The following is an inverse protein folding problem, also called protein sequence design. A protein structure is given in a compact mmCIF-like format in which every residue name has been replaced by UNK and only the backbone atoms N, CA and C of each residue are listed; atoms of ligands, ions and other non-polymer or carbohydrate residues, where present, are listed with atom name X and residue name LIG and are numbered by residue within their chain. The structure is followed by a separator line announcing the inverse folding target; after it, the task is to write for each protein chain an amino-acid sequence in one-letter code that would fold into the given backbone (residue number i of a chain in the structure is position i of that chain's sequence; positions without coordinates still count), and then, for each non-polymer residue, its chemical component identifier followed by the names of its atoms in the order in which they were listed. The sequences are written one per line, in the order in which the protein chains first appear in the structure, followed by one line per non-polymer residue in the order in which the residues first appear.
data_IF_496755177738
#
_entry.id   IF_496755177738
#
_cell.length_a   1.000
_cell.length_b   1.000
_cell.length_c   1.000
_cell.angle_alpha   90.00
_cell.angle_beta   90.00
_cell.angle_gamma   90.00
#
_symmetry.space_group_name_H-M   'P 1'
#
loop_
_entity.id
_entity.type
_entity.pdbx_description
1 polymer ?
#
# COMPACT_ATOMS: atom_id res chain seq x y z
N UNK A 1 -6.95 13.19 -1.61
CA UNK A 1 -7.64 13.03 -3.27
C UNK A 1 -7.24 14.28 -3.86
N UNK A 2 -6.66 14.40 -4.60
CA UNK A 2 -7.11 15.95 -5.84
C UNK A 2 -7.80 15.52 -6.86
N UNK A 3 -8.84 15.70 -7.00
CA UNK A 3 -9.83 15.61 -8.02
C UNK A 3 -8.90 16.54 -9.53
N UNK A 4 -8.91 15.56 -10.44
CA UNK A 4 -8.20 16.20 -11.69
C UNK A 4 -9.10 16.87 -12.12
N UNK A 5 -8.93 18.28 -13.45
CA UNK A 5 -9.68 18.94 -14.06
C UNK A 5 -10.47 17.64 -14.88
N UNK A 6 -11.86 17.75 -15.60
CA UNK A 6 -12.51 17.20 -16.33
C UNK A 6 -11.77 16.84 -17.40
N UNK A 7 -10.99 17.89 -18.29
CA UNK A 7 -9.89 17.55 -19.99
C UNK A 7 -9.13 16.44 -18.98
N UNK A 8 -8.31 16.38 -17.83
CA UNK A 8 -7.16 15.86 -17.92
C UNK A 8 -7.36 14.49 -17.27
N UNK A 9 -8.61 13.69 -17.19
CA UNK A 9 -9.32 12.57 -16.97
C UNK A 9 -8.66 12.09 -18.04
N UNK A 10 -8.17 9.69 -17.56
CA UNK A 10 -8.64 9.25 -18.67
C UNK A 10 -9.35 9.09 -19.68
N UNK A 11 -9.35 9.11 -21.02
CA UNK A 11 -10.26 8.99 -22.11
C UNK A 11 -11.34 8.17 -21.79
N UNK A 12 -11.16 7.00 -21.19
CA UNK A 12 -12.29 6.14 -20.67
C UNK A 12 -13.16 6.04 -19.50
N UNK A 13 -12.54 7.84 -18.65
CA UNK A 13 -13.28 7.87 -17.72
C UNK A 13 -14.18 9.66 -18.00
N UNK A 14 -14.14 9.35 -19.22
CA UNK A 14 -14.68 10.44 -19.70
C UNK A 14 -16.29 10.85 -20.05
N UNK A 15 -16.86 9.77 -19.73
CA UNK A 15 -18.46 8.90 -20.42
C UNK A 15 -19.43 10.16 -19.66
N UNK A 16 -20.20 10.05 -20.05
CA UNK A 16 -21.59 10.60 -19.65
C UNK A 16 -22.18 10.23 -18.09
N UNK A 17 -22.09 8.43 -17.73
CA UNK A 17 -22.39 8.22 -16.38
C UNK A 17 -21.10 8.50 -15.71
N UNK A 18 -19.73 8.96 -15.89
CA UNK A 18 -19.24 9.53 -15.20
C UNK A 18 -19.32 10.98 -14.48
N UNK A 19 -19.45 11.55 -15.49
CA UNK A 19 -20.20 13.05 -15.15
C UNK A 19 -20.49 13.52 -14.55
N UNK A 20 -22.07 12.75 -13.99
CA UNK A 20 -22.56 13.06 -12.80
C UNK A 20 -21.91 12.54 -11.34
N UNK A 21 -21.39 11.99 -11.58
CA UNK A 21 -20.20 11.55 -10.33
C UNK A 21 -19.38 12.22 -10.03
N UNK A 22 -18.62 12.99 -10.92
CA UNK A 22 -17.55 14.48 -10.74
C UNK A 22 -18.48 15.62 -10.63
N UNK A 23 -19.35 16.09 -10.79
CA UNK A 23 -19.84 16.99 -10.68
C UNK A 23 -20.38 17.01 -8.96
N UNK A 24 -20.57 15.76 -8.44
CA UNK A 24 -20.91 15.55 -6.85
C UNK A 24 -19.65 15.73 -6.36
N UNK A 25 -18.44 15.05 -6.58
CA UNK A 25 -17.20 15.34 -6.10
C UNK A 25 -16.86 16.82 -6.43
N UNK A 26 -16.97 17.21 -7.42
CA UNK A 26 -16.82 19.01 -7.17
C UNK A 26 -17.29 19.47 -6.48
N UNK A 27 -18.25 19.50 -6.25
CA UNK A 27 -18.85 20.23 -4.89
C UNK A 27 -18.53 19.67 -3.47
N UNK A 28 -17.99 18.73 -3.36
CA UNK A 28 -17.30 18.03 -2.11
C UNK A 28 -15.48 18.65 -2.32
N UNK A 29 -14.88 18.88 -3.10
CA UNK A 29 -13.68 19.30 -3.92
C UNK A 29 -13.22 19.95 -1.90
N UNK A 30 -13.76 20.79 -1.20
CA UNK A 30 -13.55 21.24 0.18
C UNK A 30 -12.86 20.29 1.26
N UNK A 31 -14.23 19.60 1.45
CA UNK A 31 -13.83 18.22 1.96
C UNK A 31 -12.83 16.68 1.70
N UNK A 32 -12.72 17.11 0.09
CA UNK A 32 -11.67 16.29 -0.46
C UNK A 32 -10.57 16.67 0.06
N UNK A 33 -10.02 18.19 0.23
CA UNK A 33 -8.87 18.77 0.78
C UNK A 33 -8.60 18.67 2.38
N UNK A 34 -9.77 19.01 2.81
CA UNK A 34 -10.03 18.98 4.20
C UNK A 34 -9.28 17.38 4.59
N UNK A 35 -9.77 16.53 4.13
CA UNK A 35 -9.47 14.73 4.50
C UNK A 35 -7.92 14.49 3.59
N UNK A 36 -7.08 14.89 2.90
CA UNK A 36 -6.35 14.66 2.14
C UNK A 36 -5.44 15.68 3.23
N UNK A 37 -5.51 16.66 3.95
CA UNK A 37 -4.41 16.84 5.13
C UNK A 37 -5.23 16.42 6.56
N UNK A 38 -6.04 15.74 6.90
CA UNK A 38 -6.04 14.97 8.01
C UNK A 38 -5.10 13.27 7.79
N UNK A 39 -5.62 12.70 6.17
CA UNK A 39 -4.78 11.46 6.29
C UNK A 39 -3.24 12.21 5.98
N UNK A 40 -2.92 12.92 5.46
CA UNK A 40 -1.57 13.64 6.22
C UNK A 40 -1.10 13.37 7.43
N UNK A 41 -1.59 14.30 8.06
CA UNK A 41 -1.35 14.50 9.42
C UNK A 41 -1.48 13.25 10.74
N UNK A 42 -2.60 12.30 10.40
CA UNK A 42 -2.06 11.53 11.11
C UNK A 42 -1.94 9.88 10.46
N UNK A 43 -1.15 10.18 9.24
CA UNK A 43 -0.02 9.14 8.61
C UNK A 43 0.87 9.15 9.32
N UNK A 44 1.27 10.74 9.01
CA UNK A 44 2.87 11.35 10.03
C UNK A 44 2.81 10.90 11.58
N UNK A 45 1.86 10.48 12.51
CA UNK A 45 1.71 10.93 13.76
C UNK A 45 1.73 9.26 13.84
N UNK A 46 1.33 8.21 13.11
CA UNK A 46 1.22 7.00 13.06
C UNK A 46 2.07 6.73 13.18
N UNK A 47 2.91 6.89 11.74
CA UNK A 47 4.54 6.60 11.76
C UNK A 47 5.23 7.03 12.29
N UNK A 48 5.76 8.14 12.99
CA UNK A 48 6.50 8.40 14.52
C UNK A 48 6.23 7.24 15.82
N UNK A 49 5.16 7.53 15.90
CA UNK A 49 3.94 6.36 16.89
C UNK A 49 5.07 4.87 16.68
N UNK A 50 4.87 4.60 15.31
CA UNK A 50 4.63 2.90 15.03
C UNK A 50 6.03 2.64 14.24
N UNK A 51 7.30 3.80 14.40
CA UNK A 51 8.60 3.62 14.00
C UNK A 51 9.46 2.72 15.14
N UNK A 52 8.95 3.09 16.18
CA UNK A 52 10.15 2.03 16.87
C UNK A 52 9.46 0.56 16.37
N UNK A 53 8.15 0.20 16.74
CA UNK A 53 7.92 -1.02 16.06
C UNK A 53 8.10 -1.57 15.18
N UNK A 54 8.15 -0.81 13.90
CA UNK A 54 8.88 -1.10 12.61
C UNK A 54 10.25 -1.15 12.27
N UNK A 55 11.55 -0.15 13.23
CA UNK A 55 12.45 -0.70 13.76
C UNK A 55 12.93 -2.14 13.97
N UNK A 56 12.36 -2.37 14.99
CA UNK A 56 12.70 -3.81 16.05
C UNK A 56 12.21 -4.97 14.84
N UNK A 57 11.01 -4.66 13.77
CA UNK A 57 10.77 -5.71 12.63
C UNK A 57 11.73 -6.10 12.03
N UNK A 58 12.44 -4.45 11.23
CA UNK A 58 13.15 -4.56 10.04
C UNK A 58 14.32 -5.02 10.74
N UNK A 59 14.89 -5.30 11.82
CA UNK A 59 16.13 -6.21 12.06
C UNK A 59 15.63 -8.09 12.29
N UNK A 60 14.55 -7.93 12.96
CA UNK A 60 14.10 -9.12 13.43
C UNK A 60 14.34 -9.76 12.09
N UNK A 61 13.48 -9.43 11.06
CA UNK A 61 13.33 -9.91 9.83
C UNK A 61 14.62 -10.12 8.84
N UNK A 62 15.81 -8.88 8.95
CA UNK A 62 17.21 -8.98 8.40
C UNK A 62 17.67 -10.36 8.98
N UNK A 63 17.94 -10.43 10.54
CA UNK A 63 18.56 -11.49 11.25
C UNK A 63 17.53 -13.23 10.80
N UNK A 64 16.17 -13.16 10.18
CA UNK A 64 15.81 -14.04 10.11
C UNK A 64 16.21 -15.15 8.54
N UNK A 65 16.18 -13.31 7.81
CA UNK A 65 16.40 -14.21 6.40
C UNK A 65 17.80 -12.90 5.66
N UNK A 66 18.65 -13.13 4.73
CA UNK A 66 19.62 -12.37 4.17
C UNK A 66 18.79 -11.69 3.26
N UNK A 67 18.79 -10.15 2.87
CA UNK A 67 18.47 -9.44 2.17
C UNK A 67 17.17 -8.38 2.85
N UNK A 68 17.11 -7.45 1.89
CA UNK A 68 16.23 -6.05 2.09
C UNK A 68 14.85 -6.87 3.40
N UNK A 69 14.40 -5.94 4.07
CA UNK A 69 13.53 -5.53 5.30
C UNK A 69 11.96 -5.65 4.34
N UNK A 70 12.08 -4.92 3.67
CA UNK A 70 10.74 -4.56 2.44
C UNK A 70 10.74 -4.70 1.61
N UNK A 71 9.39 -5.38 1.15
CA UNK A 71 8.71 -5.86 -0.15
C UNK A 71 8.16 -5.00 -0.65
N UNK A 72 8.16 -4.56 -2.05
CA UNK A 72 7.63 -3.72 -2.80
C UNK A 72 6.88 -4.03 -4.16
N UNK A 73 5.94 -3.59 -4.08
CA UNK A 73 4.41 -4.29 -5.07
C UNK A 73 3.96 -3.09 -5.67
N UNK A 74 3.73 -3.38 -6.86
CA UNK A 74 3.13 -2.43 -7.80
C UNK A 74 1.76 -2.42 -7.43
N UNK A 75 1.19 -1.41 -7.74
CA UNK A 75 -0.59 -1.72 -7.78
C UNK A 75 -0.87 -0.11 -8.93
N UNK A 76 -1.83 -0.54 -9.41
CA UNK A 76 -2.44 0.85 -10.01
C UNK A 76 -3.40 1.44 -9.08
N UNK A 77 -3.28 2.69 -9.01
CA UNK A 77 -3.89 3.74 -8.01
C UNK A 77 -4.92 4.37 -9.01
N UNK A 78 -5.60 5.28 -8.75
CA UNK A 78 -6.65 6.48 -9.18
C UNK A 78 -5.88 7.33 -10.57
N UNK A 79 -6.88 6.76 -11.21
CA UNK A 79 -6.21 7.73 -12.87
C UNK A 79 -5.51 6.75 -13.41
N UNK A 80 -5.26 5.70 -13.16
CA UNK A 80 -4.10 4.61 -13.67
C UNK A 80 -2.52 4.81 -13.41
N UNK A 81 -2.59 5.72 -12.21
CA UNK A 81 -1.12 5.85 -11.86
C UNK A 81 -0.47 4.70 -11.22
N UNK A 82 0.49 3.93 -11.83
CA UNK A 82 1.29 3.21 -10.98
C UNK A 82 1.74 3.84 -9.38
N UNK A 83 1.49 3.18 -8.57
CA UNK A 83 2.01 2.84 -6.88
C UNK A 83 2.74 1.94 -6.06
N UNK A 84 3.44 2.68 -5.64
CA UNK A 84 4.44 1.31 -4.78
C UNK A 84 4.19 1.35 -3.65
N UNK A 85 3.75 0.13 -3.34
CA UNK A 85 3.08 -0.42 -1.77
C UNK A 85 4.21 -1.29 -1.48
N UNK A 86 5.01 -0.60 0.02
CA UNK A 86 5.93 -0.96 0.51
C UNK A 86 5.40 -1.71 2.02
N UNK A 87 5.50 -3.17 2.19
CA UNK A 87 5.66 -4.04 3.29
C UNK A 87 6.35 -4.70 4.03
N UNK A 88 6.32 -5.16 4.75
CA UNK A 88 7.37 -5.90 5.56
C UNK A 88 7.49 -7.26 4.82
N UNK A 89 8.67 -7.58 4.66
CA UNK A 89 8.81 -9.20 4.08
C UNK A 89 8.82 -9.88 5.08
N UNK A 90 7.52 -11.00 4.43
CA UNK A 90 7.25 -11.89 5.41
C UNK A 90 7.21 -13.16 4.72
N UNK A 91 8.10 -13.11 3.92
CA UNK A 91 8.67 -14.62 2.75
C UNK A 91 10.29 -14.54 3.00
N UNK A 92 10.93 -15.73 2.24
CA UNK A 92 12.34 -15.93 2.80
C UNK A 92 12.68 -15.17 0.83
N UNK A 93 13.89 -14.62 0.75
CA UNK A 93 14.07 -14.00 0.06
C UNK A 93 14.86 -14.99 -1.36
N UNK A 94 14.13 -14.44 -2.81
CA UNK A 94 13.85 -15.67 -3.55
C UNK A 94 12.95 -16.61 -3.82
N UNK A 95 11.65 -16.29 -2.86
CA UNK A 95 10.28 -16.95 -2.77
C UNK A 95 9.22 -16.57 -4.21
N UNK A 96 10.15 -15.96 -5.28
CA UNK A 96 9.01 -15.30 -6.37
C UNK A 96 9.66 -16.28 -7.49
N UNK A 97 11.07 -16.61 -7.48
CA UNK A 97 11.52 -17.96 -8.17
C UNK A 97 11.70 -18.98 -7.84
N UNK A 98 10.90 -19.40 -6.94
CA UNK A 98 10.51 -20.48 -6.08
C UNK A 98 8.94 -21.09 -6.00
N UNK A 99 8.17 -20.56 -6.77
CA UNK A 99 6.92 -20.83 -6.74
C UNK A 99 5.59 -19.55 -7.27
N UNK A 100 4.39 -20.17 -7.55
CA UNK A 100 3.12 -18.96 -8.24
C UNK A 100 2.64 -18.50 -7.49
N UNK A 101 2.87 -17.13 -7.72
CA UNK A 101 2.45 -15.57 -7.23
C UNK A 101 0.93 -15.81 -5.73
N UNK A 102 0.69 -16.52 -5.58
CA UNK A 102 -0.22 -17.17 -4.79
C UNK A 102 0.10 -17.65 -3.73
N UNK A 103 -0.02 -17.18 -2.44
CA UNK A 103 0.51 -18.19 -1.29
C UNK A 103 -0.99 -18.95 -0.60
N UNK A 104 -0.35 -20.25 -0.29
CA UNK A 104 -1.19 -21.09 0.15
C UNK A 104 -1.13 -21.25 1.47
N UNK A 105 -1.89 -21.91 2.27
CA UNK A 105 -1.46 -21.66 4.13
C UNK A 105 -0.71 -22.47 4.55
N UNK A 106 0.30 -22.81 3.92
CA UNK A 106 0.77 -24.36 4.83
C UNK A 106 2.72 -23.84 3.50
N UNK A 107 2.72 -22.57 3.47
CA UNK A 107 3.60 -22.37 2.24
C UNK A 107 5.23 -22.22 2.98
N UNK A 108 5.78 -23.39 2.62
CA UNK A 108 7.49 -23.31 3.21
C UNK A 108 8.14 -22.22 3.21
N UNK A 109 7.72 -21.05 2.20
CA UNK A 109 8.75 -20.05 2.05
C UNK A 109 8.19 -19.03 3.07
N UNK A 110 7.40 -18.57 4.09
CA UNK A 110 7.10 -18.01 4.99
C UNK A 110 8.42 -18.28 6.07
N UNK A 111 8.80 -17.03 6.77
CA UNK A 111 9.74 -16.85 7.78
C UNK A 111 8.58 -17.52 9.20
N UNK A 112 9.03 -18.15 10.22
CA UNK A 112 8.42 -18.08 11.00
C UNK A 112 8.22 -16.76 12.24
N UNK A 113 8.92 -15.38 11.73
CA UNK A 113 8.74 -13.72 12.09
C UNK A 113 7.86 -13.74 10.97
N UNK A 114 7.58 -13.98 9.86
CA UNK A 114 6.56 -13.49 8.38
C UNK A 114 4.92 -14.04 9.19
N UNK A 115 5.39 -15.28 9.34
CA UNK A 115 4.12 -15.97 9.70
C UNK A 115 3.51 -14.96 11.01
N UNK A 116 3.93 -14.44 11.99
CA UNK A 116 3.57 -13.90 13.31
C UNK A 116 3.74 -12.73 12.30
N UNK A 117 4.01 -11.73 11.19
CA UNK A 117 3.70 -10.84 10.89
C UNK A 117 2.93 -10.71 9.83
N UNK A 118 2.40 -11.39 9.56
CA UNK A 118 0.95 -12.07 8.90
C UNK A 118 -0.25 -12.50 9.85
N UNK A 119 0.00 -12.30 11.08
CA UNK A 119 -0.87 -13.21 12.12
C UNK A 119 -1.37 -11.60 12.55
N UNK A 120 -0.59 -10.89 12.68
CA UNK A 120 -0.64 -9.43 13.31
C UNK A 120 -1.23 -8.49 12.70
N UNK A 121 -1.15 -8.72 11.34
CA UNK A 121 -1.71 -7.71 10.04
C UNK A 121 -0.66 -6.31 10.04
N UNK A 122 0.41 -7.24 10.37
CA UNK A 122 1.89 -5.98 10.18
C UNK A 122 2.05 -6.00 8.64
N UNK A 123 1.79 -6.37 7.82
CA UNK A 123 2.37 -7.10 6.31
C UNK A 123 2.23 -5.93 5.24
#
# INVERSE_FOLDING_TARGET
MILLKWEQLPPEMQTEEVRKYYEILKNKKTSLIIKRLFDIVMSLILLVIASPIFLILSIVIKAASPGPAFFKQTRITQYKKPFLIYKFRSMVSDAEKKGTLITSSNDNRITKVGAFIRKTRLA
#
